data_IF_419274845298
#
_entry.id   IF_419274845298
#
_cell.length_a   1.000
_cell.length_b   1.000
_cell.length_c   1.000
_cell.angle_alpha   90.00
_cell.angle_beta   90.00
_cell.angle_gamma   90.00
#
_symmetry.space_group_name_H-M   'P 1'
#
loop_
_entity.id
_entity.type
_entity.pdbx_description
1 polymer ?
#
# COMPACT_ATOMS: atom_id res chain seq x y z
N UNK A 1 -23.69 9.28 3.09
CA UNK A 1 -24.47 8.46 3.63
C UNK A 1 -24.08 7.00 3.27
N UNK A 2 -23.78 6.04 4.51
CA UNK A 2 -23.08 4.47 4.06
C UNK A 2 -23.99 3.98 3.27
N UNK A 3 -23.05 3.03 2.71
CA UNK A 3 -23.83 1.83 1.92
C UNK A 3 -24.19 0.72 2.68
N UNK A 4 -25.45 0.05 2.66
CA UNK A 4 -25.69 -1.18 3.47
C UNK A 4 -24.91 -2.31 3.21
N UNK A 5 -24.23 -2.27 2.01
CA UNK A 5 -23.11 -3.69 1.39
C UNK A 5 -21.96 -2.73 2.36
N UNK A 6 -21.13 -1.83 2.57
CA UNK A 6 -20.35 -1.63 3.12
C UNK A 6 -20.22 -1.91 4.69
N UNK A 7 -21.08 -1.79 5.18
CA UNK A 7 -21.46 -2.40 6.86
C UNK A 7 -21.42 -3.85 6.45
N UNK A 8 -21.83 -4.65 5.83
CA UNK A 8 -21.72 -5.98 5.79
C UNK A 8 -20.49 -6.19 5.71
N UNK A 9 -19.64 -6.34 5.15
CA UNK A 9 -18.10 -6.37 5.01
C UNK A 9 -17.34 -5.88 5.91
N UNK A 10 -18.03 -5.02 6.73
CA UNK A 10 -16.97 -4.39 7.99
C UNK A 10 -17.62 -5.54 8.73
N UNK A 11 -19.17 -5.88 9.07
CA UNK A 11 -19.59 -7.10 9.89
C UNK A 11 -18.58 -8.72 9.72
N UNK A 12 -18.32 -8.45 8.21
CA UNK A 12 -17.55 -9.76 7.75
C UNK A 12 -16.38 -9.66 8.21
N UNK A 13 -15.45 -8.56 8.04
CA UNK A 13 -13.76 -8.55 8.52
C UNK A 13 -14.13 -8.62 10.43
N UNK A 14 -14.80 -7.94 11.16
CA UNK A 14 -15.18 -7.63 12.34
C UNK A 14 -15.02 -9.59 13.08
N UNK A 15 -15.92 -9.86 12.45
CA UNK A 15 -16.29 -11.29 12.60
C UNK A 15 -14.85 -12.23 12.45
N UNK A 16 -13.66 -12.21 11.39
CA UNK A 16 -13.00 -12.86 10.58
C UNK A 16 -11.81 -12.45 11.95
N UNK A 17 -11.71 -11.26 12.12
CA UNK A 17 -10.84 -10.45 12.82
C UNK A 17 -11.29 -10.66 14.58
N UNK A 18 -12.25 -11.23 14.84
CA UNK A 18 -12.55 -11.65 16.85
C UNK A 18 -12.70 -10.33 16.93
N UNK A 19 -13.39 -9.09 16.30
CA UNK A 19 -13.29 -7.79 16.98
C UNK A 19 -14.36 -7.30 17.07
N UNK A 20 -14.39 -5.99 18.31
CA UNK A 20 -15.24 -5.34 17.97
C UNK A 20 -16.27 -4.79 16.59
N UNK A 21 -16.92 -4.64 16.34
CA UNK A 21 -17.34 -3.10 14.61
C UNK A 21 -17.25 -2.17 15.56
N UNK A 22 -17.33 -1.69 16.20
CA UNK A 22 -16.79 -0.38 16.64
C UNK A 22 -15.55 -0.24 16.76
N UNK A 23 -14.77 -1.04 16.81
CA UNK A 23 -13.07 -0.69 16.73
C UNK A 23 -12.73 -0.70 15.10
N UNK A 24 -13.10 -1.08 14.39
CA UNK A 24 -12.98 -0.87 12.68
C UNK A 24 -13.85 0.56 12.69
N UNK A 25 -15.25 1.03 13.04
CA UNK A 25 -15.54 2.31 12.64
C UNK A 25 -14.55 3.61 13.37
N UNK A 26 -13.89 3.11 14.62
CA UNK A 26 -13.02 4.50 15.18
C UNK A 26 -11.73 4.40 14.40
N UNK A 27 -11.64 3.28 13.54
CA UNK A 27 -10.22 3.10 12.79
C UNK A 27 -10.15 3.86 11.33
N UNK A 28 -11.33 3.22 10.60
CA UNK A 28 -11.94 4.39 9.69
C UNK A 28 -12.25 5.94 9.91
N UNK A 29 -12.55 6.41 11.04
CA UNK A 29 -12.72 7.95 11.22
C UNK A 29 -11.15 8.03 11.78
N UNK A 30 -10.43 7.58 12.10
CA UNK A 30 -9.27 7.84 12.22
C UNK A 30 -8.32 8.18 11.34
N UNK A 31 -8.29 7.56 10.30
CA UNK A 31 -7.73 7.72 8.98
C UNK A 31 -8.65 8.23 7.80
N UNK A 32 -9.54 8.46 7.68
CA UNK A 32 -10.52 9.77 7.66
C UNK A 32 -9.94 10.85 8.37
N UNK A 33 -9.89 11.10 9.41
CA UNK A 33 -9.02 12.50 10.05
C UNK A 33 -7.75 13.06 9.66
N UNK A 34 -7.00 11.77 9.48
CA UNK A 34 -5.70 11.95 9.11
C UNK A 34 -5.68 12.02 7.74
N UNK A 35 -6.01 11.24 6.62
CA UNK A 35 -6.02 12.01 5.48
C UNK A 35 -6.47 13.18 4.83
N UNK A 36 -7.32 13.90 5.68
CA UNK A 36 -8.42 15.05 6.14
C UNK A 36 -7.01 15.64 6.49
N UNK A 37 -5.92 15.95 7.55
CA UNK A 37 -5.55 16.74 7.56
C UNK A 37 -4.37 17.02 6.91
N UNK A 38 -4.88 18.22 6.04
CA UNK A 38 -4.31 18.92 4.60
C UNK A 38 -2.90 19.83 5.98
N UNK A 39 -1.83 19.91 5.03
CA UNK A 39 -0.88 20.68 5.35
C UNK A 39 -0.95 21.89 4.95
N UNK A 40 -0.86 23.03 6.04
CA UNK A 40 -1.41 24.31 5.76
C UNK A 40 -0.02 25.19 5.00
N UNK A 41 0.91 24.16 4.75
CA UNK A 41 2.21 24.71 3.89
C UNK A 41 2.12 24.08 2.37
N UNK A 42 2.63 25.02 1.78
CA UNK A 42 2.79 24.10 -0.01
C UNK A 42 4.43 23.27 0.66
N UNK A 43 4.39 21.96 0.05
CA UNK A 43 5.34 21.17 0.42
C UNK A 43 6.46 21.06 -1.07
N UNK A 44 6.92 21.42 -0.49
CA UNK A 44 8.40 21.45 -1.63
C UNK A 44 8.46 19.86 -1.78
N UNK A 45 7.78 18.90 -1.98
CA UNK A 45 7.87 17.85 -2.24
C UNK A 45 9.19 17.36 -3.41
N UNK A 46 10.12 16.58 -3.38
CA UNK A 46 11.13 16.90 -4.24
C UNK A 46 10.72 16.13 -5.44
N UNK A 47 10.63 16.16 -6.86
CA UNK A 47 10.25 15.55 -8.19
C UNK A 47 10.91 14.19 -8.45
N UNK A 48 10.97 13.34 -7.98
CA UNK A 48 11.70 12.49 -7.98
C UNK A 48 11.73 11.48 -9.85
N UNK A 49 12.36 11.19 -10.33
CA UNK A 49 12.73 10.94 -11.95
C UNK A 49 12.99 9.45 -11.58
N UNK A 50 12.18 8.67 -11.65
CA UNK A 50 11.97 6.94 -11.23
C UNK A 50 12.53 6.50 -12.60
N UNK A 51 12.28 6.91 -13.52
CA UNK A 51 13.04 6.84 -15.06
C UNK A 51 12.36 6.48 -16.16
N UNK A 52 10.84 7.02 -15.79
CA UNK A 52 9.73 6.56 -16.77
C UNK A 52 9.63 5.48 -17.10
N UNK A 53 8.29 5.06 -17.47
CA UNK A 53 7.72 3.04 -17.67
C UNK A 53 8.65 2.55 -17.52
N UNK A 54 8.63 1.77 -16.68
CA UNK A 54 9.43 0.07 -16.96
C UNK A 54 8.61 -0.45 -17.75
N UNK A 55 9.70 -0.80 -19.23
CA UNK A 55 9.03 -1.80 -20.36
C UNK A 55 9.31 -3.56 -19.83
N UNK A 56 8.85 -3.96 -20.64
CA UNK A 56 8.98 -5.53 -20.42
C UNK A 56 10.38 -6.16 -20.31
N UNK A 57 11.41 -5.56 -21.21
CA UNK A 57 12.63 -5.82 -21.08
C UNK A 57 13.26 -5.00 -20.27
N UNK A 58 13.10 -4.26 -19.62
CA UNK A 58 13.50 -3.87 -18.15
C UNK A 58 13.20 -5.01 -17.24
N UNK A 59 12.19 -5.76 -16.95
CA UNK A 59 11.49 -6.53 -15.99
C UNK A 59 12.30 -7.88 -16.47
N UNK A 60 12.59 -7.74 -17.79
CA UNK A 60 13.97 -8.98 -17.69
C UNK A 60 14.92 -8.90 -17.44
N UNK A 61 15.52 -8.07 -17.72
CA UNK A 61 17.20 -7.48 -17.63
C UNK A 61 17.27 -7.74 -16.23
N UNK A 62 15.94 -7.20 -15.20
CA UNK A 62 15.90 -6.74 -13.49
C UNK A 62 16.40 -8.32 -12.89
N UNK A 63 15.20 -9.26 -13.28
CA UNK A 63 15.45 -10.66 -12.62
C UNK A 63 16.57 -11.33 -13.92
N UNK A 64 17.09 -11.32 -14.79
CA UNK A 64 17.82 -11.82 -15.24
C UNK A 64 19.06 -11.23 -14.29
N UNK A 65 19.67 -9.84 -13.69
CA UNK A 65 20.42 -9.85 -13.15
C UNK A 65 20.24 -10.41 -11.32
N UNK A 66 19.18 -10.32 -11.07
CA UNK A 66 18.99 -10.66 -9.67
C UNK A 66 19.57 -12.42 -9.62
N UNK A 67 19.30 -13.17 -10.76
CA UNK A 67 19.58 -14.82 -10.60
C UNK A 67 21.36 -14.29 -11.13
N UNK A 68 21.50 -14.19 -11.94
CA UNK A 68 23.04 -14.11 -12.24
C UNK A 68 23.93 -13.59 -10.14
N UNK A 69 23.52 -12.51 -9.98
CA UNK A 69 24.17 -12.28 -8.47
C UNK A 69 23.95 -13.44 -7.42
N UNK A 70 22.31 -13.75 -7.48
CA UNK A 70 22.26 -14.94 -6.31
C UNK A 70 23.08 -16.36 -6.83
N UNK A 71 23.67 -16.35 -8.10
CA UNK A 71 24.30 -17.88 -8.39
C UNK A 71 25.63 -17.20 -8.39
N UNK A 72 26.31 -16.48 -8.50
CA UNK A 72 27.63 -16.18 -8.08
C UNK A 72 28.04 -16.24 -6.37
N UNK A 73 26.59 -16.38 -5.23
CA UNK A 73 26.48 -16.18 -3.78
C UNK A 73 27.04 -17.60 -3.40
N UNK A 74 26.67 -18.67 -4.39
CA UNK A 74 26.27 -20.06 -4.00
C UNK A 74 27.58 -21.00 -4.29
N UNK A 75 28.25 -20.28 -4.73
CA UNK A 75 29.83 -20.89 -5.33
C UNK A 75 31.05 -19.99 -4.83
N UNK A 76 30.87 -20.32 -2.96
CA UNK A 76 32.90 -19.93 -2.44
C UNK A 76 32.03 -21.11 -1.44
#
# INVERSE_FOLDING_TARGET
MVDERDLELIKAAAAREGRPESELFREAFHLAALRSQRWADEWDIPTFDFGGPVGQAGVERAVSEGINEGEGSVRE
#
